data_IF_476225765013
#
_entry.id   IF_476225765013
#
_cell.length_a   1.000
_cell.length_b   1.000
_cell.length_c   1.000
_cell.angle_alpha   90.00
_cell.angle_beta   90.00
_cell.angle_gamma   90.00
#
_symmetry.space_group_name_H-M   'P 1'
#
loop_
_entity.id
_entity.type
_entity.pdbx_description
1 polymer ?
#
# COMPACT_ATOMS: atom_id res chain seq x y z
N UNK A 1 -0.31 -6.33 -24.26
CA UNK A 1 -1.42 -5.82 -23.34
C UNK A 1 -0.63 -5.27 -22.14
N UNK A 2 -0.88 -4.20 -21.33
CA UNK A 2 -0.50 -3.01 -20.62
C UNK A 2 -1.79 -3.01 -18.95
N UNK A 3 -1.85 -4.28 -18.74
CA UNK A 3 -2.68 -4.42 -17.20
C UNK A 3 -3.03 -3.14 -16.79
N UNK A 4 -2.12 -2.75 -16.28
CA UNK A 4 -2.39 -1.44 -15.88
C UNK A 4 -2.99 0.10 -15.91
N UNK A 5 -2.58 0.06 -17.07
CA UNK A 5 -3.59 1.21 -18.16
C UNK A 5 -4.91 0.83 -18.52
N UNK A 6 -5.22 -0.72 -18.13
CA UNK A 6 -6.62 -0.60 -18.00
C UNK A 6 -7.13 -0.26 -16.48
N UNK A 7 -6.19 -0.64 -15.55
CA UNK A 7 -6.82 -0.23 -14.44
C UNK A 7 -7.09 1.32 -14.35
N UNK A 8 -6.15 2.36 -14.81
CA UNK A 8 -6.15 3.63 -14.99
C UNK A 8 -7.19 3.77 -15.15
N UNK A 9 -7.69 3.13 -16.19
CA UNK A 9 -9.16 3.94 -17.62
C UNK A 9 -10.35 3.40 -16.45
N UNK A 10 -10.19 2.45 -15.93
CA UNK A 10 -11.23 1.67 -14.65
C UNK A 10 -11.15 2.39 -13.42
N UNK A 11 -10.27 3.42 -13.26
CA UNK A 11 -10.08 4.25 -11.76
C UNK A 11 -10.60 5.52 -12.16
N UNK A 12 -10.76 5.59 -13.35
CA UNK A 12 -10.71 6.90 -14.24
C UNK A 12 -12.53 7.04 -14.22
N UNK A 13 -12.94 5.93 -14.64
CA UNK A 13 -14.93 5.24 -14.63
C UNK A 13 -15.12 5.58 -13.59
N UNK A 14 -14.19 5.49 -12.24
CA UNK A 14 -15.01 4.54 -11.00
C UNK A 14 -15.81 5.33 -10.51
N UNK A 15 -15.51 6.78 -10.33
CA UNK A 15 -15.69 7.86 -9.26
C UNK A 15 -17.69 8.08 -9.01
N UNK A 16 -18.09 7.96 -10.50
CA UNK A 16 -19.35 8.37 -10.38
C UNK A 16 -20.23 7.22 -9.99
N UNK A 17 -19.45 5.66 -9.49
CA UNK A 17 -20.19 4.77 -9.28
C UNK A 17 -20.22 4.84 -7.47
N UNK A 18 -19.39 5.55 -7.03
CA UNK A 18 -18.86 5.40 -5.31
C UNK A 18 -20.59 5.83 -4.53
N UNK A 19 -21.13 6.63 -5.45
CA UNK A 19 -22.71 7.06 -5.18
C UNK A 19 -23.26 5.93 -5.37
N UNK A 20 -23.95 5.55 -6.13
CA UNK A 20 -24.61 4.01 -6.53
C UNK A 20 -24.24 3.00 -5.43
N UNK A 21 -23.21 3.03 -5.66
CA UNK A 21 -22.57 1.70 -4.48
C UNK A 21 -22.87 1.82 -2.83
N UNK A 22 -22.74 2.89 -2.36
CA UNK A 22 -22.61 3.75 -1.10
C UNK A 22 -20.40 3.07 -0.58
N UNK A 23 -20.22 3.37 -1.74
CA UNK A 23 -18.68 2.83 -1.16
C UNK A 23 -18.17 4.35 -1.11
N UNK A 24 -17.15 4.45 0.23
CA UNK A 24 -16.26 6.01 0.73
C UNK A 24 -15.73 5.73 -0.67
N UNK A 25 -14.89 6.90 -0.95
CA UNK A 25 -13.51 7.16 -1.34
C UNK A 25 -12.22 6.22 -0.88
N UNK A 26 -11.31 6.32 -2.06
CA UNK A 26 -10.47 5.65 -2.64
C UNK A 26 -9.04 6.33 -3.04
N UNK A 27 -8.17 5.28 -2.64
CA UNK A 27 -7.14 6.33 -3.87
C UNK A 27 -6.66 4.86 -4.32
N UNK A 28 -6.16 5.43 -5.92
CA UNK A 28 -5.50 4.34 -6.72
C UNK A 28 -3.63 4.93 -6.82
N UNK A 29 -3.05 4.62 -6.57
CA UNK A 29 -1.44 5.07 -6.42
C UNK A 29 -0.85 4.71 -7.68
N UNK A 30 0.05 5.10 -8.62
CA UNK A 30 0.85 4.40 -9.39
C UNK A 30 2.21 4.73 -8.96
N UNK A 31 2.82 3.66 -8.54
CA UNK A 31 4.32 3.95 -7.91
C UNK A 31 5.48 3.25 -8.54
N UNK A 32 6.46 3.68 -8.51
CA UNK A 32 7.86 2.95 -9.20
C UNK A 32 9.16 3.42 -9.60
N UNK A 33 9.82 3.21 -10.31
CA UNK A 33 10.78 3.91 -10.79
C UNK A 33 10.50 5.10 -11.66
N UNK A 34 11.34 5.90 -12.29
CA UNK A 34 11.19 6.63 -13.18
C UNK A 34 11.28 6.76 -14.50
N UNK A 35 10.40 7.07 -15.47
CA UNK A 35 10.18 6.54 -17.15
C UNK A 35 9.46 5.39 -16.95
N UNK A 36 8.70 4.43 -16.00
CA UNK A 36 7.82 3.59 -16.03
C UNK A 36 5.91 3.74 -16.67
N UNK A 37 6.09 4.84 -17.39
CA UNK A 37 4.68 5.07 -17.82
C UNK A 37 3.82 5.48 -16.96
N UNK A 38 4.11 6.26 -15.75
CA UNK A 38 3.24 5.90 -14.31
C UNK A 38 2.32 7.74 -14.94
N UNK A 39 3.07 8.76 -15.66
CA UNK A 39 2.28 9.90 -16.15
C UNK A 39 1.12 9.53 -17.33
N UNK A 40 2.00 8.41 -18.18
CA UNK A 40 1.15 8.02 -19.27
C UNK A 40 -0.21 7.81 -18.73
N UNK A 41 -0.40 6.36 -17.91
CA UNK A 41 -1.36 5.85 -17.30
C UNK A 41 -2.37 7.06 -16.62
N UNK A 42 -1.86 7.90 -16.28
CA UNK A 42 -2.68 9.35 -15.45
C UNK A 42 -3.35 10.02 -16.28
N UNK A 43 -2.70 10.58 -17.70
CA UNK A 43 -3.05 11.14 -18.53
C UNK A 43 -4.20 10.07 -19.07
N UNK A 44 -4.00 8.79 -19.47
CA UNK A 44 -4.98 7.53 -19.95
C UNK A 44 -6.07 7.68 -18.95
N UNK A 45 -6.27 8.08 -17.82
CA UNK A 45 -7.34 8.27 -16.97
C UNK A 45 -8.02 9.51 -16.97
N UNK A 46 -7.26 10.31 -17.07
CA UNK A 46 -7.75 12.14 -17.21
C UNK A 46 -8.73 12.06 -18.59
N UNK A 47 -8.02 11.22 -19.02
CA UNK A 47 -9.16 11.33 -20.72
C UNK A 47 -10.18 11.24 -20.78
N UNK A 48 -10.44 10.13 -19.98
CA UNK A 48 -11.82 9.55 -19.45
C UNK A 48 -13.21 10.66 -19.41
N UNK A 49 -12.66 11.79 -18.72
CA UNK A 49 -13.49 13.24 -18.41
C UNK A 49 -13.02 14.16 -19.33
N UNK A 50 -11.88 14.70 -19.26
CA UNK A 50 -11.27 15.45 -20.15
C UNK A 50 -9.84 15.85 -20.27
N UNK A 51 -9.44 16.83 -21.22
CA UNK A 51 -8.46 16.94 -21.28
C UNK A 51 -6.96 16.76 -20.40
N UNK A 52 -6.52 15.94 -20.80
CA UNK A 52 -5.14 15.11 -20.09
C UNK A 52 -3.73 15.93 -19.99
N UNK A 53 -3.58 17.13 -20.42
CA UNK A 53 -2.97 18.21 -20.29
C UNK A 53 -2.37 18.66 -19.35
N UNK A 54 -0.57 18.59 -19.61
CA UNK A 54 0.11 19.41 -17.94
C UNK A 54 -0.25 20.99 -17.92
N UNK A 55 -0.62 21.15 -18.91
CA UNK A 55 -1.30 22.89 -18.89
C UNK A 55 -2.39 23.13 -18.98
N UNK A 56 -2.69 23.85 -18.38
CA UNK A 56 -4.83 24.69 -18.07
C UNK A 56 -5.05 25.40 -19.89
N UNK A 57 -6.44 24.66 -19.64
CA UNK A 57 -7.46 24.00 -19.22
C UNK A 57 -6.81 22.41 -19.37
N UNK A 58 -6.90 21.20 -17.73
CA UNK A 58 -6.37 20.16 -17.96
C UNK A 58 -7.91 19.14 -16.41
N UNK A 59 -7.57 17.99 -16.77
CA UNK A 59 -8.63 16.96 -15.93
C UNK A 59 -7.31 16.68 -15.34
N UNK A 60 -5.78 16.83 -15.41
CA UNK A 60 -4.95 16.08 -14.47
C UNK A 60 -3.75 17.71 -13.67
N UNK A 61 -3.90 17.10 -12.62
CA UNK A 61 -3.08 17.87 -11.84
C UNK A 61 -1.49 17.46 -10.90
N UNK A 62 -0.80 18.20 -9.78
CA UNK A 62 0.41 18.02 -10.16
C UNK A 62 -0.08 18.10 -8.18
N UNK A 63 0.76 17.43 -7.37
CA UNK A 63 0.81 17.35 -6.14
C UNK A 63 1.61 18.77 -5.61
N UNK A 64 1.96 19.42 -6.39
CA UNK A 64 2.43 20.75 -6.24
C UNK A 64 1.34 22.16 -5.73
N UNK A 65 0.35 21.49 -5.06
CA UNK A 65 -0.37 22.41 -4.45
C UNK A 65 -0.83 22.47 -2.76
N UNK A 66 -1.39 23.01 -2.35
CA UNK A 66 -1.77 23.25 -1.24
C UNK A 66 -2.84 22.40 -1.07
N UNK A 67 -3.11 21.55 0.45
CA UNK A 67 -3.96 21.16 0.57
C UNK A 67 -5.66 21.67 0.68
N UNK A 68 -5.35 22.92 1.20
CA UNK A 68 -6.95 23.70 0.92
C UNK A 68 -7.28 23.63 -0.22
N UNK A 69 -6.23 23.90 -1.34
CA UNK A 69 -6.59 23.69 -2.74
C UNK A 69 -7.18 22.64 -3.82
N UNK A 70 -6.42 21.63 -3.13
CA UNK A 70 -6.75 19.98 -3.43
C UNK A 70 -8.07 19.56 -2.65
N UNK A 71 -8.66 20.17 -1.54
CA UNK A 71 -10.07 20.07 -0.88
C UNK A 71 -11.22 20.49 -1.72
N UNK A 72 -10.88 22.06 -1.84
CA UNK A 72 -11.75 22.73 -3.21
C UNK A 72 -11.73 21.88 -4.48
N UNK A 73 -10.72 21.61 -5.31
CA UNK A 73 -10.88 20.91 -6.40
C UNK A 73 -11.91 19.53 -6.18
N UNK A 74 -11.54 19.07 -5.12
CA UNK A 74 -12.12 17.62 -4.83
C UNK A 74 -13.92 18.07 -4.84
N UNK A 75 -13.98 18.79 -3.84
CA UNK A 75 -15.56 19.16 -3.91
C UNK A 75 -15.83 19.94 -5.37
N UNK A 76 -15.38 20.48 -5.69
CA UNK A 76 -15.55 21.22 -7.43
C UNK A 76 -15.56 19.92 -8.34
N UNK A 77 -15.06 18.68 -8.22
CA UNK A 77 -15.25 17.76 -8.59
C UNK A 77 -16.13 16.55 -8.57
N UNK A 78 -16.25 16.71 -6.89
CA UNK A 78 -17.20 15.58 -6.30
C UNK A 78 -17.26 14.30 -6.53
N UNK A 79 -18.15 13.93 -7.88
CA UNK A 79 -18.25 12.54 -8.04
C UNK A 79 -17.31 12.16 -9.52
N UNK A 80 -16.55 13.47 -9.87
CA UNK A 80 -15.21 12.99 -10.61
C UNK A 80 -14.09 12.73 -9.83
N UNK A 81 -13.12 12.01 -10.98
CA UNK A 81 -11.90 11.61 -10.31
C UNK A 81 -11.18 12.65 -10.33
N UNK A 82 -10.17 12.79 -9.24
CA UNK A 82 -9.40 13.43 -8.80
C UNK A 82 -7.46 13.31 -9.13
N UNK A 83 -7.05 13.88 -10.17
CA UNK A 83 -5.97 12.93 -10.62
C UNK A 83 -4.63 13.94 -9.92
N UNK A 84 -3.48 13.64 -9.42
CA UNK A 84 -2.47 14.22 -8.80
C UNK A 84 -1.27 13.61 -9.23
N UNK A 85 -0.44 14.25 -10.26
CA UNK A 85 0.58 13.55 -10.57
C UNK A 85 2.05 14.11 -9.68
N UNK A 86 3.03 13.05 -9.73
CA UNK A 86 4.31 13.58 -9.03
C UNK A 86 4.56 13.55 -7.15
N UNK A 87 3.96 12.16 -6.37
CA UNK A 87 4.20 12.43 -5.32
C UNK A 87 5.12 13.92 -4.10
N UNK A 88 6.34 13.62 -4.99
CA UNK A 88 7.50 14.31 -4.67
C UNK A 88 7.73 15.51 -4.68
N UNK A 89 6.54 16.11 -5.57
CA UNK A 89 6.50 17.75 -5.96
C UNK A 89 5.81 17.87 -4.72
N UNK A 90 5.14 17.30 -3.55
CA UNK A 90 4.40 17.79 -2.69
C UNK A 90 5.51 18.57 -1.81
N UNK A 91 4.72 19.40 -1.38
CA UNK A 91 5.88 20.80 -0.40
C UNK A 91 6.55 19.89 0.58
N UNK A 92 5.39 19.14 1.27
CA UNK A 92 5.54 18.00 2.11
C UNK A 92 5.39 17.25 2.06
N UNK A 93 6.07 15.59 3.01
CA UNK A 93 5.41 14.53 2.82
C UNK A 93 4.44 14.54 3.78
N UNK A 94 3.96 15.18 4.71
CA UNK A 94 2.78 15.54 5.37
C UNK A 94 1.54 15.48 4.47
N UNK A 95 1.38 16.67 3.76
CA UNK A 95 0.81 16.82 2.53
C UNK A 95 -0.10 15.57 2.33
N UNK A 96 0.77 15.12 1.38
CA UNK A 96 0.67 13.70 0.64
C UNK A 96 -0.74 12.46 2.13
N UNK A 97 0.10 12.34 3.20
CA UNK A 97 -1.09 11.82 3.86
C UNK A 97 -2.32 12.15 4.38
N UNK A 98 -1.84 13.49 4.86
CA UNK A 98 -3.14 14.18 5.23
C UNK A 98 -4.31 14.39 4.02
N UNK A 99 -4.11 14.46 2.97
CA UNK A 99 -4.73 14.79 1.75
C UNK A 99 -5.69 13.27 1.70
N UNK A 100 -4.53 11.85 1.55
CA UNK A 100 -4.86 10.84 1.25
C UNK A 100 -6.24 10.46 2.34
N UNK A 101 -6.14 10.97 3.91
CA UNK A 101 -6.79 10.78 4.84
C UNK A 101 -7.95 11.56 4.68
N UNK A 102 -8.08 12.45 4.43
CA UNK A 102 -9.19 13.51 4.49
C UNK A 102 -9.97 13.04 3.12
N UNK A 103 -9.05 12.98 2.12
CA UNK A 103 -10.15 12.81 0.34
C UNK A 103 -10.85 11.18 0.95
N UNK A 104 -10.21 10.43 1.16
CA UNK A 104 -11.09 9.02 1.73
C UNK A 104 -12.00 9.13 2.84
N UNK A 105 -12.06 10.00 3.56
CA UNK A 105 -13.34 10.34 4.49
C UNK A 105 -14.34 11.56 3.49
N UNK A 106 -13.97 11.43 2.51
CA UNK A 106 -15.37 12.59 1.62
C UNK A 106 -15.82 13.98 1.86
N UNK A 107 -14.95 14.44 2.81
CA UNK A 107 -14.71 15.63 3.55
C UNK A 107 -13.88 17.21 3.67
N UNK A 108 -13.94 18.03 3.28
CA UNK A 108 -12.79 19.19 3.78
C UNK A 108 -13.27 19.15 5.34
N UNK A 109 -11.70 19.66 5.96
CA UNK A 109 -11.57 20.54 7.18
C UNK A 109 -12.70 21.35 7.65
N UNK A 110 -13.24 20.69 8.87
CA UNK A 110 -14.38 22.09 8.97
C UNK A 110 -13.74 23.79 9.24
N UNK A 111 -13.90 24.43 9.21
CA UNK A 111 -13.60 25.81 8.97
C UNK A 111 -14.44 26.87 9.99
N UNK A 112 -14.24 27.54 11.45
CA UNK A 112 -15.07 28.32 11.67
C UNK A 112 -14.71 29.81 10.95
N UNK A 113 -15.43 30.78 11.19
CA UNK A 113 -15.60 32.30 10.65
C UNK A 113 -16.29 33.05 11.65
N UNK A 114 -15.96 34.49 11.24
CA UNK A 114 -16.38 35.66 12.61
C UNK A 114 -17.75 35.30 12.47
N UNK A 115 -18.51 34.53 11.17
CA UNK A 115 -19.75 34.94 10.61
C UNK A 115 -20.53 33.35 10.70
N UNK A 116 -19.69 32.44 11.15
CA UNK A 116 -20.37 31.47 11.68
C UNK A 116 -19.41 29.86 11.21
N UNK A 117 -20.06 29.17 10.61
CA UNK A 117 -19.17 27.78 9.63
C UNK A 117 -19.05 27.69 8.82
N UNK A 118 -17.80 27.69 8.02
CA UNK A 118 -17.78 27.83 6.80
C UNK A 118 -18.59 26.92 5.75
N UNK A 119 -19.04 27.05 4.45
CA UNK A 119 -19.09 25.87 3.99
C UNK A 119 -18.09 24.67 3.89
N UNK A 120 -18.27 23.20 4.24
CA UNK A 120 -17.17 22.62 4.23
C UNK A 120 -17.26 21.16 2.55
N UNK A 121 -16.35 21.54 1.93
CA UNK A 121 -16.29 21.01 0.83
C UNK A 121 -16.38 19.61 1.08
N UNK A 122 -17.42 18.61 -0.05
CA UNK A 122 -17.87 17.09 0.33
C UNK A 122 -17.49 16.86 -1.33
N UNK A 123 -17.34 15.13 -1.30
CA UNK A 123 -16.76 14.48 -2.12
C UNK A 123 -16.89 13.12 -2.06
N UNK A 124 -17.45 12.41 -3.02
CA UNK A 124 -17.31 10.76 -2.96
C UNK A 124 -16.71 10.47 -4.65
N UNK A 125 -15.25 10.37 -4.37
CA UNK A 125 -14.82 10.11 -5.53
C UNK A 125 -13.01 9.32 -5.63
N UNK A 126 -12.69 9.32 -6.59
CA UNK A 126 -11.38 8.11 -6.45
C UNK A 126 -10.76 9.19 -6.76
N UNK A 127 -9.30 9.07 -6.25
CA UNK A 127 -8.19 10.03 -5.99
C UNK A 127 -7.18 9.14 -6.68
N UNK A 128 -6.31 9.37 -8.21
CA UNK A 128 -5.33 9.07 -8.91
C UNK A 128 -4.55 9.46 -9.00
N UNK A 129 -3.06 8.71 -8.16
CA UNK A 129 -1.89 9.48 -7.70
C UNK A 129 -1.21 8.55 -8.10
N UNK A 130 0.40 9.39 -8.51
CA UNK A 130 1.27 8.48 -8.91
C UNK A 130 2.63 9.01 -8.45
N UNK A 131 3.75 8.46 -8.04
CA UNK A 131 5.06 8.54 -7.48
C UNK A 131 6.01 7.98 -7.69
N UNK A 132 7.76 8.30 -7.27
CA UNK A 132 8.66 7.09 -7.23
C UNK A 132 8.49 6.06 -6.24
N UNK A 133 8.13 6.86 -4.78
CA UNK A 133 7.35 5.89 -3.67
C UNK A 133 5.99 5.52 -3.86
N UNK A 134 5.38 4.42 -2.90
CA UNK A 134 4.39 4.53 -2.64
C UNK A 134 3.90 5.33 -1.91
N UNK A 135 2.69 5.61 -1.97
CA UNK A 135 1.48 6.64 -1.31
C UNK A 135 1.17 6.56 0.05
N UNK A 136 1.65 5.09 -0.04
CA UNK A 136 1.30 4.40 1.50
C UNK A 136 2.63 4.97 2.15
N UNK A 137 3.80 5.08 1.90
CA UNK A 137 4.62 5.04 2.42
C UNK A 137 4.81 6.33 3.26
N UNK A 138 4.12 7.61 2.93
CA UNK A 138 4.02 8.66 3.68
C UNK A 138 3.47 8.28 4.90
N UNK A 139 2.44 7.68 5.34
CA UNK A 139 1.91 7.21 6.49
C UNK A 139 1.81 5.71 7.27
N UNK A 140 2.35 5.77 8.45
CA UNK A 140 2.59 4.41 9.16
C UNK A 140 1.26 4.27 9.49
N UNK A 141 0.17 4.65 9.36
CA UNK A 141 -1.53 3.96 9.59
C UNK A 141 -2.10 3.02 9.09
N UNK A 142 -2.68 1.84 9.57
CA UNK A 142 -3.05 1.02 8.96
C UNK A 142 -4.23 1.37 8.29
N UNK A 143 -5.17 2.25 9.05
CA UNK A 143 -6.21 3.17 8.36
C UNK A 143 -6.21 3.58 6.73
N UNK A 144 -5.00 4.58 6.92
CA UNK A 144 -4.76 4.64 5.55
C UNK A 144 -4.40 4.08 4.57
N UNK A 145 -3.08 3.23 4.47
CA UNK A 145 -2.93 1.68 3.93
C UNK A 145 -3.86 0.84 3.28
N UNK A 146 -5.39 0.90 3.84
CA UNK A 146 -6.35 0.22 3.53
C UNK A 146 -6.88 0.87 2.58
N UNK A 147 -7.35 2.22 2.09
CA UNK A 147 -7.83 2.81 1.30
C UNK A 147 -7.03 3.41 0.23
N UNK A 148 -5.63 2.72 -0.26
CA UNK A 148 -4.92 3.25 -0.99
C UNK A 148 -4.77 1.94 -2.02
N UNK A 149 -4.92 1.58 -3.10
CA UNK A 149 -4.87 0.55 -3.67
C UNK A 149 -3.26 0.75 -4.43
N UNK A 150 -2.32 0.52 -4.08
CA UNK A 150 -1.06 0.58 -4.56
C UNK A 150 -0.59 -0.54 -5.90
N UNK A 151 -0.35 -0.04 -6.65
CA UNK A 151 0.33 -0.98 -8.03
C UNK A 151 1.38 -0.25 -8.39
N UNK A 152 2.52 -1.06 -7.82
CA UNK A 152 4.11 -0.86 -7.84
C UNK A 152 5.05 -1.51 -9.52
N UNK A 153 5.46 -0.85 -9.75
CA UNK A 153 6.03 -0.99 -11.27
C UNK A 153 6.14 -0.41 -12.35
N UNK A 154 5.70 -0.82 -13.53
CA UNK A 154 6.30 0.25 -14.88
C UNK A 154 4.84 -0.36 -15.72
N UNK A 155 4.14 0.53 -15.82
CA UNK A 155 2.18 0.73 -16.29
C UNK A 155 2.46 0.34 -17.81
N UNK A 156 3.40 0.57 -18.40
CA UNK A 156 3.99 0.38 -20.17
C UNK A 156 4.92 -1.09 -20.02
N UNK A 157 5.40 -1.78 -18.63
CA UNK A 157 6.05 -2.78 -19.51
C UNK A 157 7.78 -2.83 -18.87
N UNK A 158 8.28 -3.90 -18.93
CA UNK A 158 9.50 -3.46 -18.94
C UNK A 158 10.55 -2.88 -19.96
N UNK A 159 10.14 -3.07 -21.65
CA UNK A 159 10.57 -3.06 -22.48
C UNK A 159 10.67 -1.27 -22.88
N UNK A 160 11.44 -0.49 -23.07
CA UNK A 160 11.98 1.13 -22.68
C UNK A 160 11.53 1.39 -23.67
N UNK A 161 11.73 0.82 -25.14
CA UNK A 161 11.74 1.42 -26.65
C UNK A 161 10.07 0.74 -26.84
N UNK A 162 9.40 0.00 -26.90
CA UNK A 162 7.74 -0.18 -26.66
C UNK A 162 6.97 0.93 -26.18
N UNK A 163 7.41 0.53 -24.33
CA UNK A 163 6.85 1.69 -23.69
C UNK A 163 7.38 3.03 -23.83
N UNK A 164 8.14 3.75 -24.55
CA UNK A 164 8.60 4.90 -24.61
C UNK A 164 7.37 5.47 -26.11
N UNK A 165 7.53 4.69 -26.41
CA UNK A 165 6.80 4.34 -28.71
C UNK A 165 5.12 4.44 -27.94
N UNK A 166 4.81 3.64 -26.91
CA UNK A 166 2.88 3.90 -26.96
C UNK A 166 2.82 4.90 -26.14
N UNK A 167 4.38 5.25 -25.10
CA UNK A 167 3.83 6.65 -24.54
C UNK A 167 3.36 7.91 -25.30
N UNK A 168 4.19 7.88 -26.56
CA UNK A 168 4.19 8.47 -27.29
C UNK A 168 2.57 8.74 -28.27
N UNK A 169 2.54 7.83 -28.83
CA UNK A 169 1.24 7.55 -29.08
C UNK A 169 -0.35 7.86 -28.29
N UNK A 170 0.31 7.34 -27.62
CA UNK A 170 -1.18 7.78 -26.19
C UNK A 170 -0.89 9.62 -26.37
N UNK A 171 -0.08 10.01 -25.97
CA UNK A 171 -0.13 11.25 -25.90
C UNK A 171 -0.35 12.28 -26.79
N UNK A 172 -0.09 11.44 -28.23
CA UNK A 172 -0.31 12.55 -29.45
C UNK A 172 -2.00 12.12 -29.40
N UNK A 173 -2.46 10.98 -29.84
CA UNK A 173 -4.17 10.23 -29.82
C UNK A 173 -4.86 11.29 -28.76
N UNK A 174 -4.49 11.41 -27.16
CA UNK A 174 -5.20 11.83 -26.57
C UNK A 174 -5.17 13.24 -26.39
N UNK A 175 -4.40 14.32 -27.24
CA UNK A 175 -4.16 15.71 -27.59
C UNK A 175 -5.48 15.96 -27.78
N UNK A 176 -6.22 14.64 -28.83
CA UNK A 176 -7.59 15.96 -29.14
C UNK A 176 -8.47 14.29 -28.94
N UNK A 177 -8.62 13.22 -28.24
CA UNK A 177 -9.43 12.49 -28.20
C UNK A 177 -9.62 12.64 -26.82
N UNK A 178 -10.43 12.81 -26.14
CA UNK A 178 -10.66 13.06 -24.23
C UNK A 178 -12.35 13.62 -24.05
N UNK A 179 -12.68 12.85 -23.44
CA UNK A 179 -13.99 12.94 -22.62
C UNK A 179 -15.45 12.61 -23.09
N UNK A 180 -14.78 11.50 -24.18
CA UNK A 180 -15.83 10.53 -24.68
C UNK A 180 -16.77 9.80 -23.94
N UNK A 181 -15.42 9.40 -23.66
CA UNK A 181 -16.17 8.03 -22.66
C UNK A 181 -17.02 8.18 -21.32
N UNK A 182 -16.34 9.12 -20.79
CA UNK A 182 -17.00 9.58 -19.39
C UNK A 182 -18.27 10.27 -19.62
N UNK A 183 -18.76 11.17 -20.96
CA UNK A 183 -20.08 11.38 -21.63
C UNK A 183 -21.22 9.65 -21.78
N UNK A 184 -20.27 9.46 -22.17
CA UNK A 184 -21.21 8.07 -22.19
C UNK A 184 -21.38 7.58 -20.67
N UNK A 185 -20.54 7.20 -20.24
CA UNK A 185 -20.56 6.49 -18.81
C UNK A 185 -21.53 7.31 -18.10
N UNK A 186 -21.82 8.95 -18.06
CA UNK A 186 -22.64 9.27 -16.97
C UNK A 186 -23.88 9.24 -17.49
N UNK A 187 -23.94 9.00 -19.20
CA UNK A 187 -25.46 8.79 -20.25
C UNK A 187 -26.08 7.88 -19.73
N UNK A 188 -24.62 6.36 -19.65
CA UNK A 188 -25.56 5.39 -19.29
C UNK A 188 -25.51 4.89 -17.83
N UNK A 189 -25.63 5.45 -16.91
CA UNK A 189 -26.12 5.89 -15.30
C UNK A 189 -27.35 6.68 -15.44
N UNK A 190 -27.19 7.85 -16.43
CA UNK A 190 -28.75 8.90 -15.46
C UNK A 190 -29.38 8.06 -16.79
N UNK A 191 -29.67 7.32 -17.80
CA UNK A 191 -30.87 6.54 -18.47
C UNK A 191 -31.11 5.14 -17.96
N UNK A 192 -29.79 4.99 -17.16
CA UNK A 192 -30.65 3.38 -16.66
C UNK A 192 -30.27 3.17 -15.18
N UNK A 193 -31.29 4.27 -14.51
CA UNK A 193 -31.43 4.48 -12.87
C UNK A 193 -32.26 3.09 -12.07
N UNK A 194 -33.02 2.55 -12.91
CA UNK A 194 -33.43 1.87 -12.36
C UNK A 194 -32.75 0.40 -12.51
N UNK A 195 -31.85 0.05 -12.80
CA UNK A 195 -30.64 -0.84 -13.31
C UNK A 195 -29.29 -0.75 -11.79
N UNK A 196 -29.52 0.56 -11.06
CA UNK A 196 -28.52 0.26 -9.76
C UNK A 196 -28.45 -0.21 -8.86
N UNK A 197 -29.93 -0.85 -8.83
CA UNK A 197 -29.87 -2.20 -8.00
C UNK A 197 -28.88 -3.48 -8.64
N UNK A 198 -29.10 -3.85 -10.10
CA UNK A 198 -28.74 -4.60 -10.46
C UNK A 198 -26.96 -4.66 -9.96
N UNK A 199 -26.70 -3.00 -10.33
CA UNK A 199 -25.04 -2.78 -10.35
C UNK A 199 -24.36 -2.95 -8.58
N UNK A 200 -25.31 -2.69 -7.90
CA UNK A 200 -24.97 -3.40 -6.61
C UNK A 200 -25.04 -4.98 -6.48
N UNK A 201 -25.38 -5.44 -6.79
CA UNK A 201 -25.87 -6.77 -6.75
C UNK A 201 -24.51 -7.15 -7.67
N UNK A 202 -23.85 -6.83 -8.61
CA UNK A 202 -22.57 -7.17 -9.14
C UNK A 202 -21.26 -6.76 -8.37
N UNK A 203 -21.53 -5.82 -8.11
CA UNK A 203 -20.84 -5.00 -7.10
C UNK A 203 -20.31 -6.18 -5.38
N UNK A 204 -21.77 -6.40 -5.27
CA UNK A 204 -21.96 -7.39 -4.13
C UNK A 204 -20.77 -9.33 -4.32
N UNK A 205 -21.40 -9.47 -5.48
CA UNK A 205 -20.93 -10.85 -6.29
C UNK A 205 -19.06 -10.54 -6.18
N UNK A 206 -18.46 -9.71 -6.78
CA UNK A 206 -17.25 -9.19 -6.94
C UNK A 206 -16.54 -8.85 -5.68
N UNK A 207 -17.16 -8.02 -4.89
CA UNK A 207 -16.49 -7.74 -3.02
C UNK A 207 -16.48 -9.01 -2.91
N UNK A 208 -17.39 -10.04 -2.57
CA UNK A 208 -17.30 -11.28 -2.29
C UNK A 208 -16.14 -12.32 -2.93
N UNK A 209 -16.19 -12.09 -4.07
CA UNK A 209 -15.55 -12.87 -4.78
C UNK A 209 -13.52 -12.67 -4.19
N UNK A 210 -13.54 -11.39 -3.92
CA UNK A 210 -11.80 -10.81 -4.42
C UNK A 210 -12.11 -10.88 -2.62
N UNK A 211 -12.74 -10.99 -1.69
CA UNK A 211 -12.75 -11.20 0.14
C UNK A 211 -12.08 -12.58 0.41
N UNK A 212 -13.16 -13.69 -1.13
CA UNK A 212 -12.49 -15.03 -0.57
C UNK A 212 -11.31 -15.08 -0.61
N UNK A 213 -10.87 -15.19 -1.69
CA UNK A 213 -9.28 -15.53 -2.64
C UNK A 213 -8.62 -14.46 -1.49
N UNK A 214 -8.51 -13.42 -1.01
CA UNK A 214 -7.69 -12.71 -0.58
C UNK A 214 -6.66 -13.36 0.54
N UNK A 215 -5.47 -13.30 0.89
CA UNK A 215 -4.65 -14.00 1.81
C UNK A 215 -4.16 -13.18 2.87
N UNK A 216 -4.26 -12.04 2.62
CA UNK A 216 -3.52 -10.47 3.73
C UNK A 216 -4.95 -10.00 4.20
N UNK A 217 -4.42 -9.08 5.49
CA UNK A 217 -5.64 -8.25 5.99
C UNK A 217 -5.71 -7.15 5.03
N UNK A 218 -4.64 -6.94 3.94
CA UNK A 218 -5.16 -5.89 3.39
C UNK A 218 -5.69 -5.97 2.37
N UNK A 219 -5.07 -7.54 1.22
CA UNK A 219 -6.03 -7.30 -0.10
C UNK A 219 -7.43 -7.59 0.46
N UNK A 220 -7.70 -8.07 1.49
CA UNK A 220 -8.87 -8.65 1.99
C UNK A 220 -10.18 -7.24 2.22
N UNK A 221 -9.01 -6.00 2.89
CA UNK A 221 -9.90 -4.82 2.77
C UNK A 221 -10.06 -3.97 1.38
N UNK A 222 -9.09 -4.47 0.64
CA UNK A 222 -9.28 -3.36 -0.76
C UNK A 222 -10.12 -4.34 -1.77
N UNK A 223 -11.15 -5.44 -1.23
CA UNK A 223 -12.01 -6.44 -1.94
C UNK A 223 -12.88 -5.08 -2.02
N UNK A 224 -13.13 -5.02 -1.70
CA UNK A 224 -14.52 -3.03 -1.89
C UNK A 224 -13.71 -2.58 -3.23
N UNK A 225 -12.74 -1.78 -3.10
CA UNK A 225 -11.96 -1.08 -3.93
C UNK A 225 -11.90 -2.12 -5.42
N UNK A 226 -11.32 -3.10 -5.49
CA UNK A 226 -11.39 -4.35 -6.51
C UNK A 226 -12.95 -4.14 -7.16
N UNK A 227 -14.01 -4.69 -6.33
CA UNK A 227 -14.70 -4.82 -6.67
C UNK A 227 -15.79 -3.32 -7.78
N UNK A 228 -15.47 -2.32 -7.10
CA UNK A 228 -15.72 -1.00 -8.20
C UNK A 228 -15.03 -0.80 -9.46
N UNK A 229 -13.45 -0.97 -9.31
CA UNK A 229 -13.00 -1.11 -10.56
C UNK A 229 -13.84 -2.53 -11.50
N UNK A 230 -13.91 -3.58 -10.79
CA UNK A 230 -14.03 -4.40 -11.53
C UNK A 230 -16.25 -3.75 -12.54
N UNK A 231 -16.60 -3.13 -12.19
CA UNK A 231 -18.11 -2.52 -12.28
C UNK A 231 -17.84 -1.63 -12.99
N UNK A 232 -16.55 -0.54 -12.73
CA UNK A 232 -16.36 0.09 -13.89
C UNK A 232 -15.81 -0.44 -15.52
N UNK A 233 -14.87 -1.93 -15.49
CA UNK A 233 -14.41 -2.09 -16.03
C UNK A 233 -15.87 -2.80 -17.20
N UNK A 234 -16.64 -3.38 -16.48
CA UNK A 234 -17.88 -4.25 -17.19
C UNK A 234 -18.79 -3.38 -17.78
N UNK A 235 -18.85 -1.93 -16.99
CA UNK A 235 -19.72 -0.67 -17.84
C UNK A 235 -19.03 -0.33 -19.11
N UNK A 236 -17.52 0.36 -18.98
CA UNK A 236 -16.80 0.30 -19.95
C UNK A 236 -16.65 -0.60 -20.91
N UNK A 237 -17.05 -1.70 -20.90
CA UNK A 237 -16.54 -2.70 -21.92
C UNK A 237 -18.18 -2.83 -22.71
N UNK A 238 -19.15 -2.42 -21.63
CA UNK A 238 -20.30 -2.89 -22.18
C UNK A 238 -20.75 -1.33 -23.26
N UNK A 239 -20.33 -0.51 -23.09
CA UNK A 239 -19.78 1.14 -24.26
C UNK A 239 -18.88 0.32 -24.96
N UNK A 240 -18.48 -0.51 -25.55
CA UNK A 240 -17.97 -1.07 -26.62
C UNK A 240 -16.34 -0.61 -26.56
N UNK A 241 -15.87 -0.53 -25.46
CA UNK A 241 -14.39 -0.61 -25.07
C UNK A 241 -13.77 -2.12 -25.56
N UNK A 242 -12.65 -1.90 -26.11
CA UNK A 242 -12.40 -3.73 -26.54
C UNK A 242 -11.94 -3.86 -25.18
N UNK A 243 -11.67 -5.43 -24.86
CA UNK A 243 -11.51 -6.12 -23.77
C UNK A 243 -9.93 -6.37 -23.79
N UNK A 244 -9.24 -6.26 -22.77
CA UNK A 244 -7.97 -6.68 -22.70
C UNK A 244 -7.63 -8.23 -22.80
N UNK A 245 -6.43 -8.26 -23.28
CA UNK A 245 -6.60 -9.49 -23.81
C UNK A 245 -5.58 -9.99 -22.46
N UNK A 246 -5.45 -9.95 -21.84
CA UNK A 246 -5.23 -10.11 -20.05
C UNK A 246 -5.63 -9.81 -19.07
N UNK A 247 -5.59 -10.79 -17.72
CA UNK A 247 -6.52 -10.09 -16.35
C UNK A 247 -6.17 -9.05 -15.76
N UNK A 248 -6.51 -7.97 -15.98
CA UNK A 248 -6.29 -6.80 -14.92
C UNK A 248 -5.70 -6.74 -13.44
N UNK A 249 -7.07 -7.37 -13.07
CA UNK A 249 -7.48 -7.66 -11.78
C UNK A 249 -6.56 -9.17 -11.02
N UNK A 250 -6.31 -10.00 -12.00
CA UNK A 250 -5.74 -10.48 -11.47
C UNK A 250 -3.93 -10.42 -10.99
N UNK A 251 -3.31 -9.08 -11.88
CA UNK A 251 -2.04 -8.37 -11.78
C UNK A 251 -2.69 -7.12 -10.58
N UNK A 252 -3.84 -6.53 -10.69
CA UNK A 252 -4.01 -5.50 -9.30
C UNK A 252 -4.23 -6.39 -7.99
N UNK A 253 -4.46 -7.58 -8.07
CA UNK A 253 -4.39 -8.72 -6.61
C UNK A 253 -3.11 -8.87 -6.02
N UNK A 254 -2.29 -9.95 -6.67
CA UNK A 254 -1.00 -9.59 -6.99
C UNK A 254 -0.44 -8.56 -6.51
N UNK A 255 -0.67 -7.37 -6.50
CA UNK A 255 -0.06 -5.98 -6.37
C UNK A 255 -0.28 -5.79 -4.82
N UNK A 256 -2.02 -5.90 -4.79
CA UNK A 256 -2.69 -5.58 -3.52
C UNK A 256 -2.10 -7.03 -2.20
N UNK A 257 -1.58 -8.21 -2.78
CA UNK A 257 -0.91 -9.39 -1.70
C UNK A 257 0.63 -9.02 -1.16
N UNK A 258 1.34 -8.44 -2.20
CA UNK A 258 2.55 -8.04 -1.72
C UNK A 258 2.27 -6.67 -1.06
N UNK A 259 1.72 -5.83 -1.68
CA UNK A 259 1.41 -4.63 -0.25
C UNK A 259 1.29 -5.12 0.98
N UNK A 260 0.36 -6.21 1.16
CA UNK A 260 -0.16 -6.71 2.30
C UNK A 260 1.40 -7.44 3.00
N UNK A 261 1.84 -8.00 2.88
CA UNK A 261 3.21 -8.74 3.42
C UNK A 261 4.44 -7.78 3.51
N UNK A 262 4.56 -7.00 2.46
CA UNK A 262 5.05 -5.44 3.28
C UNK A 262 4.74 -4.89 4.38
N UNK A 263 3.00 -5.02 4.85
CA UNK A 263 2.97 -3.91 5.58
C UNK A 263 3.39 -4.63 6.75
N UNK A 264 3.21 -5.79 6.71
CA UNK A 264 3.24 -6.79 8.12
C UNK A 264 4.55 -6.28 8.87
N UNK A 265 4.43 -4.86 10.03
CA UNK A 265 5.29 -4.97 10.73
C UNK A 265 5.72 -6.15 11.32
N UNK A 266 4.95 -6.64 12.25
CA UNK A 266 5.76 -7.98 12.87
C UNK A 266 6.73 -8.82 11.95
N UNK A 267 6.42 -9.05 10.93
CA UNK A 267 6.95 -9.74 10.20
C UNK A 267 8.20 -9.20 9.64
N UNK A 268 8.34 -7.56 9.15
CA UNK A 268 9.40 -6.89 8.84
C UNK A 268 10.07 -7.01 10.13
N UNK A 269 9.85 -6.44 11.51
CA UNK A 269 10.23 -6.48 12.46
C UNK A 269 11.29 -7.55 13.02
N UNK A 270 10.32 -9.21 12.33
CA UNK A 270 11.12 -10.13 12.40
C UNK A 270 12.71 -10.61 11.97
N UNK A 271 12.24 -10.09 10.57
CA UNK A 271 13.41 -10.46 9.73
C UNK A 271 14.39 -8.74 9.56
N UNK A 272 14.09 -7.77 9.94
CA UNK A 272 15.22 -7.22 10.35
C UNK A 272 16.34 -7.42 12.00
N UNK A 273 15.26 -7.70 12.64
CA UNK A 273 16.09 -8.37 13.80
C UNK A 273 17.34 -9.61 13.50
N UNK A 274 16.65 -10.64 12.91
CA UNK A 274 17.26 -11.73 12.26
C UNK A 274 18.25 -11.06 11.35
N UNK A 275 18.11 -10.54 10.68
CA UNK A 275 18.97 -9.87 10.06
C UNK A 275 20.51 -8.99 11.15
N UNK A 276 20.16 -8.40 12.18
CA UNK A 276 20.98 -7.45 13.25
C UNK A 276 21.48 -9.08 13.70
N UNK A 277 21.05 -9.83 13.89
CA UNK A 277 21.92 -11.47 14.61
C UNK A 277 22.51 -11.88 13.25
N UNK A 278 22.28 -12.37 12.33
CA UNK A 278 23.40 -12.61 11.94
C UNK A 278 24.63 -11.76 11.45
N UNK A 279 24.44 -10.40 11.65
CA UNK A 279 25.65 -9.64 11.58
C UNK A 279 26.75 -9.63 12.72
N UNK A 280 25.89 -10.08 14.10
CA UNK A 280 26.48 -9.91 15.32
C UNK A 280 26.32 -11.25 16.11
N UNK A 281 26.11 -12.26 15.18
CA UNK A 281 26.58 -13.32 15.80
C UNK A 281 27.29 -13.88 16.72
N UNK A 282 28.24 -13.36 16.57
CA UNK A 282 30.03 -13.47 17.45
C UNK A 282 29.63 -12.61 18.77
N UNK A 283 28.33 -12.34 19.12
CA UNK A 283 28.11 -11.37 20.62
C UNK A 283 26.89 -12.69 21.26
N UNK A 284 26.40 -13.86 20.43
CA UNK A 284 25.56 -14.79 20.80
C UNK A 284 26.55 -15.78 21.42
N UNK A 285 26.68 -16.21 22.89
CA UNK A 285 27.08 -17.26 23.49
C UNK A 285 26.41 -18.89 22.54
N UNK A 286 27.28 -19.35 22.13
CA UNK A 286 27.35 -20.47 21.38
C UNK A 286 27.58 -20.15 19.65
N UNK A 287 28.02 -18.88 19.54
CA UNK A 287 28.11 -18.29 18.39
C UNK A 287 29.59 -17.68 18.18
N UNK A 288 30.27 -17.65 19.50
CA UNK A 288 31.18 -16.28 19.76
C UNK A 288 32.80 -17.24 19.42
N UNK A 289 33.63 -16.07 18.61
CA UNK A 289 35.13 -16.94 18.69
C UNK A 289 35.23 -16.91 20.12
N UNK A 290 35.96 -18.32 19.66
CA UNK A 290 37.06 -18.83 20.34
C UNK A 290 38.45 -18.17 20.25
N UNK A 291 38.84 -18.36 21.80
CA UNK A 291 40.03 -18.10 22.05
C UNK A 291 41.41 -19.41 21.80
N UNK A 292 42.37 -19.24 21.95
CA UNK A 292 43.80 -20.30 21.91
C UNK A 292 43.38 -21.32 22.67
N UNK A 293 42.51 -21.22 24.02
CA UNK A 293 42.56 -21.95 25.06
C UNK A 293 41.32 -22.72 24.64
N UNK A 294 40.65 -22.43 23.55
CA UNK A 294 39.41 -23.28 23.71
C UNK A 294 37.87 -22.95 24.44
N UNK A 295 38.18 -21.42 25.07
CA UNK A 295 37.19 -20.81 25.84
C UNK A 295 36.58 -19.57 24.81
N UNK A 296 34.97 -19.57 24.84
CA UNK A 296 34.24 -18.33 23.74
C UNK A 296 34.94 -17.08 24.60
N UNK A 297 35.53 -15.88 23.59
CA UNK A 297 35.69 -14.48 23.32
C UNK A 297 34.75 -13.95 24.33
N UNK A 298 34.86 -12.97 25.50
CA UNK A 298 33.40 -12.25 25.76
C UNK A 298 33.50 -10.93 24.54
N UNK A 299 32.62 -10.43 23.91
CA UNK A 299 32.36 -9.47 22.56
C UNK A 299 32.74 -8.02 23.94
N UNK A 300 33.42 -7.00 23.33
CA UNK A 300 33.21 -6.16 23.94
C UNK A 300 32.30 -4.86 24.97
N UNK A 301 31.09 -5.74 24.12
CA UNK A 301 29.63 -4.53 23.97
C UNK A 301 28.98 -6.00 25.00
N UNK A 302 29.48 -6.84 25.16
CA UNK A 302 28.83 -7.63 26.56
C UNK A 302 27.97 -8.68 25.01
N UNK A 303 27.60 -9.83 25.86
CA UNK A 303 26.55 -10.77 25.57
C UNK A 303 25.10 -10.16 24.79
N UNK A 304 24.93 -10.34 23.51
CA UNK A 304 23.88 -10.16 23.16
C UNK A 304 22.81 -11.16 23.69
N UNK A 305 22.92 -12.45 23.60
CA UNK A 305 22.29 -13.45 24.13
C UNK A 305 22.56 -14.93 23.83
N UNK A 306 21.87 -15.93 23.27
CA UNK A 306 22.23 -17.13 23.10
C UNK A 306 21.72 -17.59 21.76
N UNK A 307 22.66 -17.96 21.05
CA UNK A 307 21.80 -18.91 19.74
C UNK A 307 23.02 -20.06 19.48
N UNK A 308 22.59 -21.26 19.51
CA UNK A 308 23.22 -22.79 18.90
C UNK A 308 24.18 -22.67 17.93
N UNK A 309 25.15 -23.45 18.47
CA UNK A 309 26.35 -23.58 17.38
C UNK A 309 25.41 -24.17 16.14
N UNK A 310 25.70 -24.13 14.79
CA UNK A 310 25.80 -25.30 13.93
C UNK A 310 24.38 -24.63 13.91
N UNK A 311 23.80 -26.23 12.90
CA UNK A 311 22.23 -25.79 12.04
C UNK A 311 21.08 -26.47 13.28
N UNK A 312 21.59 -26.94 14.34
CA UNK A 312 20.41 -27.76 15.37
C UNK A 312 20.34 -26.47 16.35
N UNK A 313 19.53 -25.67 16.07
CA UNK A 313 18.86 -25.33 17.36
C UNK A 313 17.51 -24.77 16.91
N UNK A 314 16.73 -24.63 18.25
CA UNK A 314 15.46 -24.40 18.41
C UNK A 314 15.41 -22.61 18.18
N UNK A 315 15.82 -22.21 18.87
CA UNK A 315 15.39 -20.88 19.26
C UNK A 315 16.76 -19.68 19.36
N UNK A 316 16.58 -18.42 18.95
CA UNK A 316 17.41 -17.32 19.23
C UNK A 316 17.11 -16.58 20.39
N UNK A 317 17.86 -16.80 21.63
CA UNK A 317 17.54 -16.27 22.62
C UNK A 317 18.51 -14.26 22.63
N UNK A 318 17.15 -13.24 22.85
CA UNK A 318 17.66 -12.37 22.99
C UNK A 318 17.91 -11.57 24.36
N UNK A 319 18.48 -11.27 24.82
CA UNK A 319 18.68 -10.67 26.31
C UNK A 319 17.68 -9.37 26.15
N UNK A 320 16.56 -9.46 27.05
CA UNK A 320 15.62 -8.39 27.08
C UNK A 320 16.09 -6.96 27.17
N UNK A 321 17.31 -6.61 27.45
CA UNK A 321 17.81 -5.19 26.81
C UNK A 321 17.88 -4.72 25.80
N UNK A 322 19.09 -5.76 25.06
CA UNK A 322 19.52 -5.88 23.99
C UNK A 322 18.36 -5.59 23.30
N UNK A 323 17.25 -7.14 23.05
CA UNK A 323 16.41 -6.64 22.24
C UNK A 323 15.44 -5.25 22.17
N UNK A 324 15.06 -4.44 22.88
CA UNK A 324 14.67 -3.25 23.17
C UNK A 324 15.51 -2.52 22.67
N UNK A 325 16.93 -2.33 23.05
CA UNK A 325 17.50 -1.20 22.16
C UNK A 325 17.36 -1.57 20.51
N UNK A 326 17.38 -2.59 19.72
CA UNK A 326 17.77 -3.18 19.03
C UNK A 326 16.50 -2.92 18.08
N UNK A 327 15.52 -3.03 18.84
CA UNK A 327 14.08 -3.16 17.78
C UNK A 327 13.77 -1.54 18.16
N UNK A 328 14.27 -0.60 18.31
CA UNK A 328 13.93 0.73 19.06
C UNK A 328 14.77 1.29 17.39
N UNK A 329 16.09 1.07 17.29
CA UNK A 329 16.96 1.70 16.85
C UNK A 329 16.77 1.21 15.24
N UNK A 330 16.24 -0.11 14.39
CA UNK A 330 15.84 -0.67 13.86
C UNK A 330 13.98 0.42 12.88
N UNK A 331 13.37 1.45 14.25
CA UNK A 331 12.01 2.17 13.94
C UNK A 331 11.38 1.34 14.32
N UNK A 332 10.82 0.15 14.93
CA UNK A 332 9.93 -0.73 16.09
C UNK A 332 9.39 -0.60 17.08
N UNK A 333 8.48 -0.21 17.91
CA UNK A 333 7.88 -0.68 19.37
C UNK A 333 8.29 -1.61 19.78
N UNK A 334 9.03 -2.11 20.70
CA UNK A 334 9.34 -3.20 21.25
C UNK A 334 8.22 -4.08 21.82
N UNK A 335 6.96 -2.99 22.84
CA UNK A 335 6.01 -3.69 23.28
C UNK A 335 4.48 -3.97 22.56
N UNK A 336 4.41 -3.42 21.25
CA UNK A 336 3.95 -3.77 19.98
C UNK A 336 3.91 -5.14 19.73
N UNK A 337 5.94 -5.13 18.97
CA UNK A 337 6.00 -6.25 18.38
C UNK A 337 5.99 -7.44 19.74
N UNK A 338 6.54 -7.64 20.52
CA UNK A 338 6.32 -8.69 21.32
C UNK A 338 5.22 -9.10 21.92
N UNK A 339 3.79 -7.68 21.95
CA UNK A 339 2.64 -8.41 21.67
C UNK A 339 2.14 -8.86 20.33
N UNK A 340 2.16 -8.88 19.20
CA UNK A 340 2.22 -9.22 18.25
C UNK A 340 2.47 -10.68 18.00
N UNK A 341 4.12 -10.93 17.91
CA UNK A 341 4.93 -11.70 18.02
C UNK A 341 4.26 -13.26 18.83
N UNK A 342 4.28 -12.67 20.25
CA UNK A 342 3.24 -13.52 21.45
C UNK A 342 1.79 -14.26 20.90
N UNK A 343 1.09 -13.00 19.98
CA UNK A 343 -0.48 -13.43 19.09
C UNK A 343 -0.04 -14.63 18.19
N UNK A 344 1.54 -14.83 17.28
CA UNK A 344 1.46 -15.00 16.09
C UNK A 344 1.94 -16.55 16.67
N UNK A 345 2.40 -16.87 18.37
CA UNK A 345 3.07 -18.01 18.40
C UNK A 345 4.65 -17.99 18.14
N UNK A 346 5.24 -16.92 17.61
CA UNK A 346 6.58 -16.65 17.31
C UNK A 346 7.75 -16.56 17.87
N UNK A 347 7.33 -16.75 19.45
CA UNK A 347 8.19 -16.61 20.79
C UNK A 347 8.24 -17.88 21.20
N UNK A 348 9.07 -18.61 21.49
CA UNK A 348 9.69 -19.83 22.43
C UNK A 348 9.41 -19.49 23.81
N UNK A 349 8.28 -19.92 24.43
CA UNK A 349 7.93 -19.27 25.62
C UNK A 349 8.22 -19.87 26.81
N UNK A 350 8.73 -21.34 25.94
CA UNK A 350 8.80 -23.20 27.03
C UNK A 350 7.73 -23.09 27.51
N UNK A 351 7.71 -24.11 28.85
CA UNK A 351 6.40 -23.82 29.64
C UNK A 351 6.47 -22.92 30.12
N UNK A 352 6.76 -21.58 30.62
CA UNK A 352 6.29 -20.71 30.99
C UNK A 352 4.70 -19.75 29.81
N UNK A 353 3.99 -19.27 31.21
CA UNK A 353 3.02 -18.30 30.59
C UNK A 353 3.84 -16.45 30.65
N UNK A 354 4.77 -16.57 30.87
CA UNK A 354 5.93 -15.06 30.65
C UNK A 354 6.44 -15.12 28.97
N UNK A 355 6.34 -14.02 28.70
CA UNK A 355 6.88 -13.76 27.26
C UNK A 355 8.65 -13.72 27.18
N UNK A 356 9.03 -13.93 27.94
CA UNK A 356 10.97 -13.64 28.34
C UNK A 356 11.03 -15.24 28.98
N UNK A 357 12.09 -16.08 28.91
CA UNK A 357 12.63 -17.21 29.47
C UNK A 357 13.87 -16.67 30.14
N UNK A 358 14.41 -17.71 31.35
CA UNK A 358 16.21 -17.20 31.51
C UNK A 358 16.50 -18.11 31.33
N UNK A 359 17.96 -17.85 30.69
CA UNK A 359 18.39 -18.66 29.85
C UNK A 359 20.20 -18.29 30.05
N UNK A 360 20.76 -19.32 30.34
CA UNK A 360 22.21 -19.64 30.68
C UNK A 360 22.90 -18.94 29.65
N UNK A 361 23.61 -17.72 29.84
CA UNK A 361 24.74 -17.09 29.27
C UNK A 361 26.22 -16.86 29.98
N UNK A 362 26.79 -17.66 29.37
CA UNK A 362 28.42 -17.71 30.30
C UNK A 362 28.19 -17.98 31.83
N UNK A 363 27.48 -19.08 31.75
CA UNK A 363 27.30 -19.40 33.09
C UNK A 363 26.23 -18.48 34.16
N UNK A 364 25.93 -17.38 33.73
CA UNK A 364 24.96 -16.15 34.32
C UNK A 364 23.43 -16.43 33.79
N UNK A 365 22.41 -16.44 34.75
CA UNK A 365 21.26 -16.82 34.72
C UNK A 365 20.79 -14.94 33.52
N UNK A 366 20.48 -14.90 32.22
CA UNK A 366 20.17 -14.09 31.88
C UNK A 366 18.15 -13.84 31.51
N UNK A 367 17.88 -13.23 31.50
CA UNK A 367 16.61 -12.95 31.09
C UNK A 367 16.27 -12.49 29.16
N UNK A 368 15.78 -13.41 28.39
CA UNK A 368 15.84 -13.42 27.29
C UNK A 368 14.33 -13.47 26.45
N UNK A 369 13.99 -12.99 25.88
CA UNK A 369 13.24 -13.10 24.33
C UNK A 369 13.75 -14.40 23.76
N UNK A 370 13.33 -14.97 23.18
CA UNK A 370 13.73 -16.31 22.60
C UNK A 370 12.77 -16.13 21.34
N UNK A 371 13.55 -16.12 20.13
CA UNK A 371 13.00 -15.94 19.11
C UNK A 371 12.50 -17.76 18.69
N UNK A 372 11.41 -18.27 17.60
CA UNK A 372 11.09 -19.39 17.64
C UNK A 372 11.94 -19.89 16.06
N UNK A 373 12.55 -20.71 16.59
CA UNK A 373 13.19 -21.67 15.00
C UNK A 373 12.15 -21.30 13.61
N UNK A 374 10.95 -22.01 13.69
CA UNK A 374 9.96 -22.07 12.68
C UNK A 374 9.58 -20.59 12.30
N UNK A 375 9.25 -19.60 13.16
CA UNK A 375 8.87 -18.06 12.85
C UNK A 375 10.08 -17.46 12.51
N UNK A 376 11.51 -18.00 12.54
CA UNK A 376 12.81 -17.35 11.63
C UNK A 376 12.76 -17.72 10.57
N UNK A 377 12.51 -19.13 10.20
CA UNK A 377 12.28 -19.66 8.71
C UNK A 377 11.81 -19.17 7.77
N UNK A 378 10.42 -19.13 8.79
CA UNK A 378 9.45 -18.03 8.25
C UNK A 378 9.71 -16.97 7.57
N UNK A 379 9.97 -16.35 8.42
CA UNK A 379 10.44 -14.47 8.22
C UNK A 379 11.35 -14.59 7.13
N UNK A 380 12.37 -15.32 6.82
CA UNK A 380 13.46 -15.76 6.24
C UNK A 380 13.11 -15.87 4.82
N UNK A 381 12.06 -16.78 4.65
CA UNK A 381 11.30 -17.39 3.29
C UNK A 381 12.28 -18.98 2.92
N UNK A 382 12.40 -19.70 4.08
CA UNK A 382 13.67 -20.35 4.16
C UNK A 382 12.39 -21.78 4.12
#
# INVERSE_FOLDING_TARGET
>A
SFPYMYIAMYAGAAAPLLDILRVPGFVVDFSGETSGGKTTALRFAASVWGRPSESYPTAMYSWDATKVWIERTAGFLHNLPLILDETKRARHPRIVRDVIYDFCQGQGRGRGSVEGTRHTESWRSVLISSGEGAATSFSQDAGTRARVLTLKGKPLGSDVDIGSRVSEEVQVTLADNYGHLGRRIAQYLVSNQERHDDIRAVFQQARDKYAAIATTAVARRHAGHLAVLEVAAAIVHSLGVPQPDVDPFGYLMESQEMAGLDADRPLAAMQDLLSWCATHQTRFWGRAEIDFQGNPRTPMKGWAGSWGGGDDWDYIAIATMTFREVVREIGHDPEEILTRWSERGWLNRGAGRNRSRVIRIDGAPTRCYCLDREASDFALGS
#
